data_IF_473325272105
#
_entry.id   IF_473325272105
#
_cell.length_a   1.000
_cell.length_b   1.000
_cell.length_c   1.000
_cell.angle_alpha   90.00
_cell.angle_beta   90.00
_cell.angle_gamma   90.00
#
_symmetry.space_group_name_H-M   'P 1'
#
loop_
_entity.id
_entity.type
_entity.pdbx_description
1 polymer ?
#
# COMPACT_ATOMS: atom_id res chain seq x y z
N UNK A 1 -13.97 15.67 -20.39
CA UNK A 1 -12.64 15.45 -19.86
C UNK A 1 -12.30 13.88 -19.78
N UNK A 2 -10.69 13.56 -20.67
CA UNK A 2 -10.17 12.10 -20.79
C UNK A 2 -9.53 12.46 -19.43
N UNK A 3 -9.12 11.80 -18.57
CA UNK A 3 -8.77 11.77 -17.50
C UNK A 3 -7.65 10.84 -17.59
N UNK A 4 -6.13 11.54 -17.96
CA UNK A 4 -4.70 11.00 -17.28
C UNK A 4 -4.38 9.79 -16.67
N UNK A 5 -4.60 10.16 -15.44
CA UNK A 5 -4.74 9.91 -13.92
C UNK A 5 -4.60 8.11 -14.16
N UNK A 6 -5.05 7.48 -15.02
CA UNK A 6 -4.63 5.88 -15.02
C UNK A 6 -3.10 5.74 -15.97
N UNK A 7 -2.81 7.49 -16.90
CA UNK A 7 -1.41 6.88 -17.46
C UNK A 7 -0.38 7.62 -16.48
N UNK A 8 -0.66 8.49 -15.84
CA UNK A 8 0.00 8.88 -14.84
C UNK A 8 0.40 8.07 -13.48
N UNK A 9 -0.37 7.53 -13.63
CA UNK A 9 -0.56 6.63 -11.65
C UNK A 9 0.72 5.78 -12.32
N UNK A 10 0.27 5.17 -13.83
CA UNK A 10 1.26 3.87 -13.86
C UNK A 10 3.02 4.25 -14.05
N UNK A 11 2.64 5.53 -15.04
CA UNK A 11 3.92 6.05 -15.23
C UNK A 11 4.82 6.61 -14.38
N UNK A 12 4.67 7.08 -13.28
CA UNK A 12 4.96 7.12 -11.83
C UNK A 12 5.39 6.22 -11.13
N UNK A 13 4.82 5.11 -11.23
CA UNK A 13 5.69 3.76 -10.66
C UNK A 13 6.72 3.16 -11.89
N UNK A 14 6.82 3.15 -13.09
CA UNK A 14 7.80 2.83 -13.75
C UNK A 14 8.66 3.81 -14.06
N UNK A 15 8.55 5.24 -13.77
CA UNK A 15 9.26 6.22 -13.71
C UNK A 15 10.61 5.77 -12.56
N UNK A 16 10.61 5.11 -11.70
CA UNK A 16 11.43 4.08 -10.53
C UNK A 16 12.53 3.63 -11.27
N UNK A 17 12.26 2.99 -12.40
CA UNK A 17 12.68 1.99 -12.55
C UNK A 17 13.26 2.19 -14.22
N UNK A 18 12.64 3.49 -15.08
CA UNK A 18 12.45 3.50 -16.38
C UNK A 18 13.15 5.09 -16.58
N UNK A 19 14.26 5.24 -17.43
CA UNK A 19 15.12 5.99 -17.83
C UNK A 19 15.16 6.48 -19.18
N UNK A 20 14.65 7.97 -19.13
CA UNK A 20 15.23 8.20 -21.12
C UNK A 20 16.05 7.59 -21.76
N UNK A 21 16.07 7.15 -22.66
CA UNK A 21 17.50 6.73 -23.64
C UNK A 21 17.82 5.19 -23.30
N UNK A 22 17.19 4.81 -21.74
CA UNK A 22 17.98 3.22 -21.96
C UNK A 22 17.73 2.05 -23.40
N UNK A 23 19.05 1.46 -23.31
CA UNK A 23 18.93 0.43 -24.14
C UNK A 23 17.79 -0.24 -24.63
N UNK A 24 17.43 -0.75 -25.09
CA UNK A 24 16.01 -2.10 -25.61
C UNK A 24 16.59 -3.29 -24.65
N UNK A 25 17.44 -3.84 -24.48
CA UNK A 25 17.83 -5.04 -23.70
C UNK A 25 17.87 -4.62 -21.86
N UNK A 26 18.60 -3.26 -21.40
CA UNK A 26 18.07 -3.20 -20.38
C UNK A 26 16.92 -2.84 -20.28
N UNK A 27 15.88 -2.14 -20.66
CA UNK A 27 14.16 -1.70 -20.65
C UNK A 27 14.10 -3.15 -20.40
N UNK A 28 14.15 -4.03 -21.20
CA UNK A 28 13.35 -5.54 -21.03
C UNK A 28 13.87 -5.94 -19.24
N UNK A 29 15.27 -5.86 -19.10
CA UNK A 29 15.64 -6.31 -17.22
C UNK A 29 14.80 -5.58 -16.35
N UNK A 30 14.89 -3.58 -16.31
CA UNK A 30 14.25 -3.17 -15.37
C UNK A 30 12.53 -3.31 -15.41
N UNK A 31 11.91 -3.34 -17.04
CA UNK A 31 10.51 -3.53 -16.80
C UNK A 31 10.33 -5.00 -16.31
N UNK A 32 10.68 -5.85 -16.31
CA UNK A 32 10.74 -7.48 -15.38
C UNK A 32 11.16 -7.44 -14.14
N UNK A 33 11.94 -6.56 -13.78
CA UNK A 33 12.13 -6.19 -12.29
C UNK A 33 11.23 -5.28 -11.59
N UNK A 34 10.42 -4.47 -12.07
CA UNK A 34 9.59 -3.90 -11.92
C UNK A 34 8.47 -4.47 -11.63
N UNK A 35 8.13 -5.28 -12.47
CA UNK A 35 6.48 -6.01 -12.53
C UNK A 35 6.33 -7.37 -11.32
N UNK A 36 8.18 -7.87 -11.19
CA UNK A 36 8.59 -8.51 -10.27
C UNK A 36 8.14 -7.89 -8.63
N UNK A 37 8.65 -6.85 -8.58
CA UNK A 37 8.78 -5.96 -7.22
C UNK A 37 6.72 -5.90 -6.88
N UNK A 38 6.76 -5.45 -7.97
CA UNK A 38 4.96 -5.16 -7.77
C UNK A 38 3.78 -6.55 -7.49
N UNK A 39 4.89 -7.78 -7.95
CA UNK A 39 3.98 -9.21 -7.58
C UNK A 39 4.30 -9.21 -6.04
N UNK A 40 5.66 -9.14 -5.48
CA UNK A 40 6.01 -9.03 -4.32
C UNK A 40 5.02 -8.34 -3.57
N UNK A 41 5.38 -6.68 -3.46
CA UNK A 41 4.47 -5.69 -2.80
C UNK A 41 2.86 -6.79 -2.90
N UNK A 42 2.45 -6.85 -3.60
CA UNK A 42 0.85 -7.91 -3.76
C UNK A 42 0.66 -8.84 -2.60
N UNK A 43 1.81 -10.18 -2.69
CA UNK A 43 2.02 -10.89 -1.96
C UNK A 43 2.36 -10.62 -0.87
N UNK A 44 2.93 -9.19 -0.24
CA UNK A 44 2.91 -9.06 1.01
C UNK A 44 1.45 -8.55 1.62
N UNK A 45 1.02 -7.92 0.52
CA UNK A 45 -0.17 -7.09 1.01
C UNK A 45 -1.22 -8.28 1.36
N UNK A 46 -1.26 -9.02 0.00
CA UNK A 46 -2.36 -10.45 0.57
C UNK A 46 -1.82 -11.29 1.93
N UNK A 47 -0.42 -11.74 2.20
CA UNK A 47 -0.03 -11.82 2.78
C UNK A 47 -0.71 -11.17 4.89
N UNK A 48 -0.71 -9.65 4.80
CA UNK A 48 -0.65 -9.10 5.55
C UNK A 48 -2.19 -8.64 5.95
N UNK A 49 -2.86 -9.07 5.00
CA UNK A 49 -4.41 -9.20 4.96
C UNK A 49 -5.14 -10.24 5.84
N UNK A 50 -4.42 -11.71 5.42
CA UNK A 50 -5.15 -13.02 5.46
C UNK A 50 -4.24 -13.59 7.04
N UNK A 51 -3.18 -13.45 7.13
CA UNK A 51 -2.46 -13.52 8.46
C UNK A 51 -2.02 -12.77 9.61
N UNK A 52 -2.14 -11.51 9.37
CA UNK A 52 -1.83 -10.33 10.19
C UNK A 52 -3.61 -10.01 10.38
N UNK A 53 -3.84 -9.66 12.10
CA UNK A 53 -4.62 -9.16 12.35
C UNK A 53 -4.59 -7.72 12.43
N UNK A 54 -5.69 -6.86 11.68
CA UNK A 54 -5.37 -5.35 11.61
C UNK A 54 -5.57 -4.74 13.22
N UNK A 55 -5.21 -3.66 12.81
CA UNK A 55 -5.43 -3.40 14.74
C UNK A 55 -6.40 -2.12 15.11
N UNK A 56 -7.27 -2.29 15.69
CA UNK A 56 -8.42 -1.89 15.91
C UNK A 56 -8.21 -0.18 16.56
N UNK A 57 -8.93 0.57 16.42
CA UNK A 57 -8.46 2.20 16.94
C UNK A 57 -10.11 2.58 18.10
N UNK A 58 -11.21 2.06 17.30
CA UNK A 58 -12.36 2.64 18.08
C UNK A 58 -12.93 1.42 19.36
N UNK A 59 -12.34 0.27 18.61
CA UNK A 59 -13.11 -1.03 19.07
C UNK A 59 -14.57 -1.70 19.22
N UNK A 60 -15.58 -0.75 18.15
CA UNK A 60 -16.95 -0.90 17.97
C UNK A 60 -17.21 -1.99 17.29
N UNK A 61 -18.22 -2.24 17.22
CA UNK A 61 -18.50 -3.83 16.72
C UNK A 61 -18.65 -3.33 14.87
N UNK A 62 -19.05 -2.43 14.35
CA UNK A 62 -19.31 -2.48 13.30
C UNK A 62 -17.49 -2.23 13.15
N UNK A 63 -16.68 -1.65 13.46
CA UNK A 63 -15.58 -1.81 12.76
C UNK A 63 -14.31 -3.14 12.74
N UNK A 64 -14.91 -3.38 14.46
CA UNK A 64 -14.64 -5.56 14.14
C UNK A 64 -14.84 -5.76 12.99
N UNK A 65 -16.62 -6.05 12.20
CA UNK A 65 -16.99 -6.70 11.25
C UNK A 65 -15.91 -6.23 10.02
N UNK A 66 -16.18 -4.76 9.70
CA UNK A 66 -15.30 -4.26 8.76
C UNK A 66 -13.63 -4.96 8.81
N UNK A 67 -12.99 -5.04 9.77
CA UNK A 67 -11.74 -5.92 9.95
C UNK A 67 -11.83 -7.32 9.46
N UNK A 68 -12.95 -8.04 9.63
CA UNK A 68 -13.28 -9.14 9.15
C UNK A 68 -13.25 -9.52 7.82
N UNK A 69 -13.90 -8.60 7.49
CA UNK A 69 -14.96 -8.64 5.72
C UNK A 69 -13.86 -7.57 4.77
N UNK A 70 -13.20 -6.94 5.18
CA UNK A 70 -12.61 -5.75 4.01
C UNK A 70 -10.97 -6.16 4.42
N UNK A 71 -10.28 -6.42 2.75
CA UNK A 71 -8.78 -6.22 2.50
C UNK A 71 -8.25 -5.37 3.56
N UNK A 72 -6.76 -5.41 3.86
CA UNK A 72 -6.22 -4.54 5.06
C UNK A 72 -6.19 -3.37 4.40
N UNK A 73 -5.89 -2.90 3.29
CA UNK A 73 -5.63 -1.51 2.93
C UNK A 73 -7.20 -0.98 3.05
N UNK A 74 -7.92 -1.64 3.09
CA UNK A 74 -9.67 -0.35 2.44
C UNK A 74 -10.48 -0.79 4.33
N UNK A 75 -9.88 -1.75 4.67
CA UNK A 75 -10.25 -1.95 6.22
C UNK A 75 -9.52 -0.47 6.84
N UNK A 76 -8.45 -0.28 6.64
CA UNK A 76 -7.89 1.17 6.89
C UNK A 76 -8.78 2.33 6.42
N UNK A 77 -8.70 2.65 5.47
CA UNK A 77 -9.44 3.70 4.81
C UNK A 77 -11.00 3.89 5.36
N UNK A 78 -12.01 2.98 6.24
CA UNK A 78 -13.04 2.42 6.59
C UNK A 78 -12.29 2.81 7.93
N UNK A 79 -11.79 2.66 8.82
CA UNK A 79 -11.10 2.38 10.22
C UNK A 79 -11.28 4.52 10.13
N UNK A 80 -11.11 4.66 9.29
CA UNK A 80 -10.72 6.66 9.35
C UNK A 80 -11.77 7.34 9.32
N UNK A 81 -13.24 6.38 8.34
CA UNK A 81 -14.54 7.01 8.59
C UNK A 81 -15.34 6.84 9.52
N UNK A 82 -15.27 5.56 10.34
CA UNK A 82 -14.99 5.15 11.40
C UNK A 82 -14.87 5.85 12.34
N UNK A 83 -13.57 6.48 12.84
CA UNK A 83 -12.64 7.17 13.63
C UNK A 83 -13.40 8.98 13.63
N UNK A 84 -13.21 9.34 12.05
CA UNK A 84 -13.82 10.59 11.97
C UNK A 84 -15.26 10.56 12.15
N UNK A 85 -15.99 9.99 11.76
CA UNK A 85 -17.55 9.99 12.80
C UNK A 85 -17.94 9.51 13.71
N UNK A 86 -17.08 9.60 14.66
CA UNK A 86 -17.07 9.48 16.32
C UNK A 86 -17.53 11.20 16.47
N UNK A 87 -16.66 11.76 15.19
CA UNK A 87 -16.58 13.39 15.44
C UNK A 87 -17.32 14.35 15.27
N UNK A 88 -18.17 13.90 14.63
CA UNK A 88 -19.77 14.32 13.76
C UNK A 88 -20.81 14.59 14.50
N UNK A 89 -20.94 15.65 14.28
CA UNK A 89 -23.38 15.63 15.41
C UNK A 89 -23.88 15.76 14.17
N UNK A 90 -25.10 14.93 14.34
CA UNK A 90 -26.39 15.08 14.21
C UNK A 90 -27.80 15.81 14.56
N UNK A 91 -28.59 15.90 13.80
CA UNK A 91 -30.08 16.55 13.84
C UNK A 91 -30.64 16.09 12.97
N UNK A 92 -32.29 15.34 13.65
CA UNK A 92 -33.32 14.73 12.64
C UNK A 92 -34.12 15.97 12.56
N UNK A 93 -34.19 15.77 11.46
CA UNK A 93 -34.91 16.96 10.40
C UNK A 93 -36.63 17.16 10.13
N UNK A 94 -36.60 15.83 10.04
CA UNK A 94 -38.27 15.43 9.23
C UNK A 94 -38.64 14.26 10.27
N UNK A 95 -39.91 13.72 9.84
CA UNK A 95 -40.70 12.65 10.12
C UNK A 95 -40.19 11.51 9.57
N UNK A 96 -39.53 11.53 8.09
CA UNK A 96 -39.08 10.31 7.44
C UNK A 96 -37.53 10.37 7.54
N UNK A 97 -36.98 10.13 9.14
CA UNK A 97 -36.16 9.76 9.39
C UNK A 97 -34.80 10.39 8.37
N UNK A 98 -34.97 11.35 7.75
CA UNK A 98 -33.87 12.11 7.63
C UNK A 98 -33.12 12.95 8.52
N UNK A 99 -31.79 13.16 8.46
CA UNK A 99 -30.75 13.16 9.36
C UNK A 99 -29.72 14.42 8.37
N UNK A 100 -29.70 15.01 9.17
CA UNK A 100 -28.39 16.17 8.53
C UNK A 100 -27.20 15.77 9.73
N UNK A 101 -26.19 15.80 9.13
CA UNK A 101 -24.56 15.47 10.24
C UNK A 101 -24.12 16.52 9.11
N UNK A 102 -22.97 17.17 10.78
CA UNK A 102 -22.51 18.25 10.25
C UNK A 102 -21.20 18.10 11.23
N UNK A 103 -19.91 18.89 10.94
CA UNK A 103 -18.66 18.34 11.45
C UNK A 103 -18.60 19.51 12.81
N UNK A 104 -17.57 19.14 13.82
CA UNK A 104 -18.01 19.55 15.29
C UNK A 104 -17.95 20.92 15.19
N UNK A 105 -17.03 21.64 14.30
CA UNK A 105 -17.06 23.04 14.04
C UNK A 105 -18.66 23.79 13.83
N UNK A 106 -19.57 23.26 13.55
CA UNK A 106 -20.88 23.69 13.03
C UNK A 106 -21.30 25.12 12.11
N UNK A 107 -19.99 24.43 11.17
CA UNK A 107 -20.56 24.93 9.89
C UNK A 107 -21.58 24.52 9.09
N UNK A 108 -23.04 25.43 9.35
CA UNK A 108 -24.16 24.19 8.33
C UNK A 108 -23.85 24.49 7.04
N UNK A 109 -23.22 25.24 6.42
CA UNK A 109 -22.62 25.45 5.08
C UNK A 109 -22.19 24.11 4.51
N UNK A 110 -21.54 22.56 5.54
CA UNK A 110 -20.92 21.61 4.73
C UNK A 110 -21.47 21.03 5.37
N UNK A 111 -22.93 20.51 6.06
CA UNK A 111 -24.13 20.08 6.67
C UNK A 111 -24.04 18.74 5.14
N UNK A 112 -24.16 16.93 5.65
CA UNK A 112 -24.55 16.33 4.51
C UNK A 112 -25.84 15.89 5.27
N UNK A 113 -26.58 15.58 4.21
CA UNK A 113 -27.82 14.72 4.53
C UNK A 113 -27.93 13.34 4.38
N UNK A 114 -28.25 12.65 5.37
CA UNK A 114 -28.31 11.17 5.22
C UNK A 114 -29.74 10.77 5.36
N UNK A 115 -30.52 10.12 4.52
CA UNK A 115 -31.30 9.27 4.59
C UNK A 115 -31.05 7.81 4.85
N UNK A 116 -32.12 7.72 5.85
CA UNK A 116 -32.17 6.77 7.04
C UNK A 116 -33.07 5.92 6.65
N UNK A 117 -33.15 4.42 6.54
CA UNK A 117 -34.76 3.82 6.60
C UNK A 117 -34.33 2.54 7.48
N UNK A 118 -34.87 2.79 8.79
CA UNK A 118 -34.80 1.85 9.87
C UNK A 118 -35.19 0.44 9.59
N UNK A 119 -36.43 0.25 9.11
CA UNK A 119 -36.69 -0.81 8.44
C UNK A 119 -35.76 -1.69 7.56
N UNK A 120 -34.78 -1.38 6.89
CA UNK A 120 -33.77 -2.12 6.08
C UNK A 120 -32.78 -1.30 6.60
N UNK A 121 -32.30 -0.98 7.91
CA UNK A 121 -30.88 -0.36 8.10
C UNK A 121 -29.94 0.16 6.42
N UNK A 122 -30.81 0.92 5.82
CA UNK A 122 -30.35 1.57 4.58
C UNK A 122 -30.49 2.80 4.96
N UNK A 123 -29.12 3.76 4.66
CA UNK A 123 -28.62 5.23 4.63
C UNK A 123 -28.12 5.39 2.85
N UNK A 124 -28.29 6.60 2.66
CA UNK A 124 -27.95 7.38 1.36
C UNK A 124 -27.49 8.72 2.02
N UNK A 125 -26.31 9.25 1.22
CA UNK A 125 -25.35 9.65 1.76
C UNK A 125 -25.55 11.19 0.57
N UNK A 126 -25.68 12.57 0.77
CA UNK A 126 -25.17 13.42 -0.17
C UNK A 126 -24.22 13.41 -0.62
N UNK A 127 -22.70 13.03 0.03
CA UNK A 127 -21.85 12.62 -0.16
C UNK A 127 -21.22 11.93 -1.56
N UNK A 128 -21.75 10.85 -2.10
CA UNK A 128 -21.93 9.51 -2.58
C UNK A 128 -20.55 8.90 -2.62
N UNK A 129 -19.89 8.94 -1.72
CA UNK A 129 -18.65 8.26 -1.40
C UNK A 129 -18.95 7.12 -1.63
N UNK A 130 -20.03 6.48 -0.91
CA UNK A 130 -20.33 5.05 -1.31
C UNK A 130 -20.59 3.95 -2.54
N UNK A 131 -21.18 5.40 -3.45
CA UNK A 131 -21.72 5.41 -4.73
C UNK A 131 -19.72 5.30 -6.12
N UNK A 132 -19.33 5.81 -5.46
CA UNK A 132 -18.16 6.54 -5.98
C UNK A 132 -17.02 5.39 -5.76
N UNK A 133 -17.08 5.25 -4.35
CA UNK A 133 -15.58 3.73 -4.09
C UNK A 133 -15.70 2.86 -2.94
N UNK A 134 -16.68 2.70 -2.85
CA UNK A 134 -17.80 1.37 -2.31
C UNK A 134 -17.55 0.84 -0.98
N UNK A 135 -17.42 1.94 0.08
CA UNK A 135 -17.41 1.87 1.21
C UNK A 135 -18.23 3.07 2.19
N UNK A 136 -18.50 2.89 3.29
CA UNK A 136 -19.04 3.68 4.31
C UNK A 136 -18.82 5.23 4.16
N UNK A 137 -19.48 5.72 4.16
CA UNK A 137 -18.86 7.29 5.01
C UNK A 137 -18.69 7.83 5.84
N UNK A 138 -18.08 8.41 6.63
CA UNK A 138 -18.18 8.82 7.96
C UNK A 138 -19.58 9.51 8.40
N UNK A 139 -20.54 9.87 7.16
CA UNK A 139 -21.45 10.88 7.75
C UNK A 139 -22.77 9.37 7.68
N UNK A 140 -22.94 8.45 7.18
CA UNK A 140 -23.23 7.27 7.04
C UNK A 140 -23.61 6.38 8.17
N UNK A 141 -21.73 6.35 8.90
CA UNK A 141 -21.24 5.55 9.91
C UNK A 141 -21.89 6.25 10.98
N UNK A 142 -22.14 7.69 11.15
CA UNK A 142 -22.22 8.63 12.31
C UNK A 142 -23.50 8.07 12.62
N UNK A 143 -24.51 8.07 11.68
CA UNK A 143 -25.71 7.71 11.94
C UNK A 143 -26.13 6.10 12.23
N UNK A 144 -24.93 5.10 11.45
CA UNK A 144 -24.92 3.63 12.10
C UNK A 144 -24.99 3.80 13.97
N UNK A 145 -24.06 4.60 14.04
CA UNK A 145 -23.81 4.67 15.76
C UNK A 145 -24.90 5.31 16.40
N UNK A 146 -25.45 5.79 16.08
CA UNK A 146 -26.71 6.70 16.90
C UNK A 146 -27.80 5.49 17.19
N UNK A 147 -28.14 5.20 15.49
CA UNK A 147 -29.29 3.94 15.19
C UNK A 147 -29.01 2.73 15.71
N UNK A 148 -27.60 2.19 16.61
CA UNK A 148 -27.09 1.28 17.13
C UNK A 148 -26.77 0.02 15.93
N UNK A 149 -26.72 0.70 14.89
CA UNK A 149 -26.04 -0.77 13.52
C UNK A 149 -24.75 -1.08 14.29
N UNK A 150 -25.14 -2.25 14.60
CA UNK A 150 -23.52 -2.87 14.65
C UNK A 150 -23.01 -3.84 13.83
N UNK A 151 -23.59 -3.96 12.72
CA UNK A 151 -23.20 -4.50 11.76
C UNK A 151 -23.65 -3.60 10.58
N UNK A 152 -22.82 -3.68 9.35
CA UNK A 152 -22.29 -2.93 7.88
C UNK A 152 -23.63 -4.35 7.14
N UNK A 153 -24.60 -3.39 6.82
CA UNK A 153 -25.73 -4.45 6.21
C UNK A 153 -24.79 -4.67 4.58
N UNK A 154 -25.30 -5.87 4.19
CA UNK A 154 -25.05 -6.78 3.30
C UNK A 154 -25.21 -5.47 1.80
N UNK A 155 -25.82 -4.86 1.74
CA UNK A 155 -25.54 -4.40 0.46
C UNK A 155 -24.95 -3.13 0.32
N UNK A 156 -23.97 -2.95 1.00
CA UNK A 156 -23.01 -2.18 1.72
C UNK A 156 -21.71 -2.84 1.51
N UNK A 157 -21.57 -4.78 1.21
CA UNK A 157 -20.50 -5.05 1.26
C UNK A 157 -20.03 -5.43 0.13
N UNK A 158 -18.92 -5.03 -1.11
CA UNK A 158 -18.86 -4.65 -2.25
C UNK A 158 -17.63 -6.24 -2.00
N UNK A 159 -17.83 -6.74 -3.43
CA UNK A 159 -17.29 -8.13 -3.01
C UNK A 159 -15.51 -7.77 -3.76
N UNK A 160 -15.35 -6.58 -4.40
CA UNK A 160 -14.11 -6.54 -4.75
C UNK A 160 -13.33 -5.99 -3.70
N UNK A 161 -13.58 -5.66 -2.62
CA UNK A 161 -13.19 -4.91 -1.51
C UNK A 161 -13.21 -5.80 -0.28
N UNK A 162 -13.80 -6.87 -0.21
CA UNK A 162 -13.78 -8.11 0.41
C UNK A 162 -12.14 -9.37 0.53
N UNK A 163 -12.14 -9.36 1.77
CA UNK A 163 -10.97 -10.40 1.74
C UNK A 163 -10.80 -11.83 0.58
N UNK A 164 -12.19 -12.31 0.56
CA UNK A 164 -12.69 -13.32 0.10
C UNK A 164 -12.70 -13.04 -1.74
N UNK A 165 -12.34 -11.90 -2.34
CA UNK A 165 -12.73 -11.93 -3.61
C UNK A 165 -11.38 -12.93 -4.26
N UNK A 166 -10.69 -13.54 -4.00
CA UNK A 166 -9.46 -14.67 -4.23
C UNK A 166 -10.02 -15.73 -4.15
N UNK A 167 -11.23 -16.09 -3.11
CA UNK A 167 -11.75 -17.62 -2.81
C UNK A 167 -12.69 -17.88 -3.51
N UNK A 168 -12.99 -16.76 -4.83
CA UNK A 168 -14.17 -17.87 -5.40
C UNK A 168 -13.91 -18.39 -5.90
N UNK A 169 -13.32 -19.46 -5.76
CA UNK A 169 -13.33 -20.66 -6.74
C UNK A 169 -12.74 -22.12 -5.70
N UNK A 170 -13.53 -21.83 -4.04
CA UNK A 170 -12.59 -23.52 -3.28
C UNK A 170 -14.13 -23.53 -2.97
N UNK A 171 -14.90 -24.60 -3.56
CA UNK A 171 -15.69 -25.25 -3.44
C UNK A 171 -15.14 -26.03 -2.29
N UNK A 172 -15.35 -26.74 -1.05
CA UNK A 172 -14.41 -27.67 -0.66
C UNK A 172 -14.43 -28.73 -1.47
N UNK A 173 -13.22 -28.82 -1.69
CA UNK A 173 -12.46 -30.26 -1.75
C UNK A 173 -11.01 -30.53 -1.66
N UNK A 174 -10.66 -30.95 -1.35
CA UNK A 174 -8.87 -31.16 -0.66
C UNK A 174 -8.33 -31.57 -1.48
N UNK A 175 -7.90 -30.19 -1.84
CA UNK A 175 -6.97 -30.06 -2.97
C UNK A 175 -6.63 -28.60 -2.81
N UNK A 176 -5.80 -28.27 -1.43
CA UNK A 176 -4.85 -27.25 -1.39
C UNK A 176 -3.46 -27.57 -2.40
N UNK A 177 -3.62 -27.93 -3.52
CA UNK A 177 -2.20 -28.40 -4.52
C UNK A 177 -2.13 -27.15 -5.50
N UNK A 178 -3.15 -26.45 -5.53
CA UNK A 178 -2.92 -25.56 -6.93
C UNK A 178 -3.42 -24.23 -6.84
N UNK A 179 -2.37 -23.64 -5.80
CA UNK A 179 -2.12 -22.51 -6.31
C UNK A 179 -1.08 -22.40 -7.03
N UNK A 180 -1.76 -21.47 -7.86
CA UNK A 180 -0.88 -21.12 -9.37
C UNK A 180 0.41 -21.30 -8.70
N UNK A 181 1.52 -21.66 -9.75
CA UNK A 181 3.07 -21.16 -9.53
C UNK A 181 3.40 -19.94 -9.70
N UNK A 182 2.98 -19.14 -9.15
CA UNK A 182 4.03 -17.85 -8.56
C UNK A 182 5.16 -17.93 -7.93
N UNK A 183 6.22 -17.96 -8.94
CA UNK A 183 7.28 -17.95 -8.89
C UNK A 183 8.19 -18.34 -7.29
N UNK A 184 9.24 -19.07 -6.99
CA UNK A 184 9.54 -19.10 -5.99
C UNK A 184 10.57 -18.32 -5.33
N UNK A 185 9.52 -17.22 -5.00
CA UNK A 185 10.29 -16.16 -4.22
C UNK A 185 10.06 -15.68 -3.07
N UNK A 186 11.31 -15.61 -2.32
CA UNK A 186 11.96 -15.26 -0.72
C UNK A 186 9.87 -15.08 -0.52
N UNK A 187 9.57 -14.33 -0.28
CA UNK A 187 8.05 -14.06 -0.14
C UNK A 187 7.12 -14.87 -0.15
N UNK A 188 7.12 -15.90 -1.14
CA UNK A 188 6.06 -16.68 -1.34
C UNK A 188 6.63 -18.39 -0.45
N UNK A 189 7.56 -18.11 -0.19
CA UNK A 189 8.35 -19.36 0.59
C UNK A 189 8.24 -18.84 2.09
N UNK A 190 8.48 -17.93 2.54
CA UNK A 190 7.93 -17.34 4.19
C UNK A 190 6.54 -17.20 4.12
N UNK A 191 5.52 -16.50 3.49
CA UNK A 191 4.30 -16.42 3.19
C UNK A 191 3.85 -18.14 3.75
N UNK A 192 4.18 -19.12 2.97
CA UNK A 192 3.62 -20.88 3.28
C UNK A 192 4.42 -20.93 4.68
N UNK A 193 5.60 -20.72 4.59
CA UNK A 193 6.01 -20.82 6.22
C UNK A 193 5.21 -20.59 7.34
N UNK A 194 4.93 -19.18 7.45
CA UNK A 194 3.98 -18.63 7.97
C UNK A 194 2.18 -19.01 8.43
N UNK A 195 1.84 -19.45 7.64
CA UNK A 195 0.86 -19.90 6.87
C UNK A 195 0.59 -21.37 8.22
N UNK A 196 1.67 -21.97 8.23
CA UNK A 196 1.58 -23.69 8.68
C UNK A 196 1.78 -22.98 10.32
N UNK A 197 2.63 -22.28 10.47
CA UNK A 197 2.99 -21.62 12.36
C UNK A 197 1.65 -21.32 12.39
N UNK A 198 1.03 -20.19 11.70
CA UNK A 198 -0.25 -19.72 12.48
C UNK A 198 -1.20 -20.79 12.53
N UNK A 199 -1.82 -21.65 11.40
CA UNK A 199 -2.68 -22.43 11.45
C UNK A 199 -2.28 -23.65 12.48
N UNK A 200 -0.89 -24.14 12.98
CA UNK A 200 -0.35 -24.68 14.18
C UNK A 200 -0.94 -24.74 15.46
N UNK A 201 -0.40 -23.06 15.40
CA UNK A 201 -0.84 -21.92 16.72
C UNK A 201 -1.73 -22.06 16.91
N UNK A 202 -2.97 -21.94 15.96
CA UNK A 202 -4.35 -21.69 16.49
C UNK A 202 -5.34 -23.16 16.90
N UNK A 203 -4.81 -24.15 16.66
CA UNK A 203 -5.02 -25.74 17.02
C UNK A 203 -4.36 -25.66 17.87
N UNK A 204 -2.78 -25.44 18.61
CA UNK A 204 -2.27 -26.22 19.69
C UNK A 204 -2.41 -25.09 21.11
N UNK A 205 -2.65 -23.62 20.88
CA UNK A 205 -2.63 -23.34 21.50
C UNK A 205 -3.67 -22.97 23.03
N UNK A 206 -4.53 -23.77 22.75
CA UNK A 206 -5.53 -24.19 23.63
C UNK A 206 -5.48 -24.98 24.64
N UNK A 207 -4.72 -26.36 24.04
CA UNK A 207 -3.95 -27.32 25.20
C UNK A 207 -2.73 -27.68 25.38
N UNK A 208 -2.75 -27.65 26.60
CA UNK A 208 -1.17 -27.52 27.35
C UNK A 208 -0.23 -28.64 26.55
N UNK A 209 -0.76 -30.20 26.47
CA UNK A 209 -0.10 -31.48 26.11
C UNK A 209 0.62 -30.90 24.22
N UNK A 210 -0.69 -30.53 23.75
CA UNK A 210 -0.30 -30.39 22.23
C UNK A 210 0.75 -29.01 21.73
N UNK A 211 0.84 -27.86 22.64
CA UNK A 211 1.48 -27.09 23.17
C UNK A 211 3.24 -27.22 23.26
N UNK A 212 3.41 -28.14 23.96
CA UNK A 212 4.89 -29.11 24.43
C UNK A 212 5.22 -30.02 23.26
N UNK A 213 4.45 -30.23 22.15
CA UNK A 213 4.60 -30.89 20.71
C UNK A 213 5.26 -30.26 20.25
N UNK A 214 4.50 -29.36 20.19
CA UNK A 214 4.79 -28.15 18.94
C UNK A 214 6.16 -27.57 18.76
N UNK A 215 6.24 -27.27 20.02
CA UNK A 215 7.40 -26.69 21.26
C UNK A 215 8.73 -27.44 20.22
N UNK A 216 8.21 -28.30 20.95
CA UNK A 216 9.89 -29.62 20.52
C UNK A 216 10.09 -29.95 19.11
N UNK A 217 8.53 -29.85 18.61
CA UNK A 217 9.09 -30.00 17.00
C UNK A 217 9.65 -28.43 16.00
N UNK A 218 9.38 -27.74 16.76
CA UNK A 218 10.00 -26.22 16.41
C UNK A 218 11.15 -26.33 16.93
N UNK A 219 12.15 -26.69 17.69
CA UNK A 219 13.10 -27.06 18.23
C UNK A 219 14.06 -27.68 17.07
N UNK A 220 13.06 -29.07 16.92
CA UNK A 220 13.63 -29.80 16.05
C UNK A 220 14.26 -29.20 14.65
N UNK A 221 12.70 -28.76 13.99
CA UNK A 221 13.01 -28.17 12.70
C UNK A 221 14.36 -27.15 12.48
N UNK A 222 13.87 -26.15 13.49
CA UNK A 222 14.98 -25.28 13.49
C UNK A 222 16.63 -25.46 13.56
N UNK A 223 16.97 -26.36 14.65
CA UNK A 223 17.91 -27.42 13.91
C UNK A 223 18.25 -27.87 13.11
N UNK A 224 17.59 -28.52 12.05
CA UNK A 224 17.49 -28.88 10.61
C UNK A 224 18.00 -27.95 10.02
N UNK A 225 16.75 -26.71 9.94
CA UNK A 225 17.00 -25.70 9.00
C UNK A 225 18.93 -25.24 9.39
N UNK A 226 19.16 -25.12 10.52
CA UNK A 226 20.37 -24.56 10.63
C UNK A 226 21.59 -25.31 9.98
N UNK A 227 21.17 -26.78 9.89
CA UNK A 227 22.34 -27.58 9.13
C UNK A 227 22.06 -27.21 7.47
N UNK A 228 20.84 -27.45 7.49
CA UNK A 228 20.54 -26.96 5.67
C UNK A 228 21.02 -25.67 5.29
N UNK A 229 21.12 -24.72 5.93
CA UNK A 229 21.92 -23.78 5.97
C UNK A 229 23.28 -23.41 5.80
N UNK A 230 24.25 -24.31 6.55
CA UNK A 230 25.49 -24.80 7.07
C UNK A 230 25.77 -25.37 5.50
N UNK A 231 25.56 -26.39 5.07
CA UNK A 231 25.56 -27.15 3.81
C UNK A 231 25.96 -26.53 3.15
N UNK A 232 24.82 -25.24 2.39
CA UNK A 232 24.68 -24.32 1.56
C UNK A 232 25.75 -23.80 1.17
N UNK A 233 26.45 -23.02 2.97
CA UNK A 233 27.32 -21.97 3.23
C UNK A 233 28.69 -22.53 2.73
N UNK A 234 28.90 -24.02 2.86
CA UNK A 234 30.43 -25.08 2.69
C UNK A 234 30.46 -25.28 1.28
N UNK A 235 29.40 -25.42 0.67
CA UNK A 235 29.50 -25.44 -1.07
C UNK A 235 29.56 -24.26 -1.76
N UNK A 236 29.83 -23.21 -0.98
CA UNK A 236 29.91 -21.87 -1.52
C UNK A 236 31.72 -21.41 -1.54
N UNK A 237 32.45 -22.25 -0.82
CA UNK A 237 33.75 -22.11 -0.32
C UNK A 237 34.16 -22.93 -1.47
N UNK A 238 34.00 -24.15 -1.57
CA UNK A 238 34.88 -24.94 -2.17
C UNK A 238 35.32 -24.58 -3.70
N UNK A 239 33.90 -24.03 -4.36
CA UNK A 239 33.96 -23.27 -5.90
C UNK A 239 35.21 -22.05 -5.93
N UNK A 240 35.77 -21.58 -4.60
CA UNK A 240 36.80 -20.60 -4.48
C UNK A 240 38.39 -20.90 -4.60
N UNK A 241 38.49 -22.32 -3.88
CA UNK A 241 39.64 -22.91 -3.86
C UNK A 241 40.32 -24.10 -5.02
N UNK A 242 39.61 -23.66 -6.13
CA UNK A 242 39.64 -24.42 -7.30
C UNK A 242 41.32 -23.99 -8.34
N UNK A 243 40.74 -22.57 -8.10
CA UNK A 243 41.79 -21.52 -9.17
C UNK A 243 43.17 -21.26 -8.73
N UNK A 244 43.71 -22.00 -8.22
CA UNK A 244 45.27 -21.39 -8.11
C UNK A 244 46.14 -22.58 -8.58
N UNK A 245 46.48 -22.50 -9.97
CA UNK A 245 48.33 -22.99 -10.33
C UNK A 245 48.30 -22.47 -11.59
N UNK A 246 49.55 -22.86 -12.32
CA UNK A 246 49.92 -21.73 -13.01
C UNK A 246 50.64 -22.08 -14.40
N UNK A 247 50.45 -21.08 -15.11
CA UNK A 247 51.39 -21.01 -16.44
C UNK A 247 51.72 -21.81 -17.93
N UNK A 248 51.41 -20.83 -18.70
CA UNK A 248 52.58 -21.16 -20.22
C UNK A 248 51.79 -21.87 -21.46
N UNK A 249 51.45 -20.97 -22.15
CA UNK A 249 51.59 -21.36 -23.46
C UNK A 249 51.48 -22.44 -24.56
N UNK A 250 50.48 -22.46 -25.44
CA UNK A 250 50.63 -23.18 -26.54
C UNK A 250 49.23 -23.32 -27.52
N UNK A 251 48.80 -22.32 -28.57
CA UNK A 251 47.69 -22.41 -29.43
C UNK A 251 47.33 -24.27 -29.79
N UNK A 252 46.41 -24.92 -29.95
CA UNK A 252 45.68 -24.99 -31.38
C UNK A 252 44.27 -25.99 -31.05
N UNK A 253 43.22 -25.79 -31.58
CA UNK A 253 42.19 -26.52 -31.76
C UNK A 253 41.31 -27.35 -30.89
N UNK A 254 39.83 -26.99 -31.04
CA UNK A 254 38.87 -27.56 -31.53
C UNK A 254 38.52 -28.66 -30.84
N UNK A 255 37.51 -28.85 -29.65
CA UNK A 255 36.07 -29.38 -30.17
C UNK A 255 35.18 -28.83 -29.29
N UNK A 256 33.96 -28.66 -29.70
CA UNK A 256 32.79 -28.04 -29.25
C UNK A 256 31.57 -28.93 -28.39
N UNK A 257 31.11 -28.86 -27.52
CA UNK A 257 29.70 -29.51 -27.03
C UNK A 257 28.90 -28.25 -26.39
N UNK A 258 27.54 -27.99 -27.15
CA UNK A 258 26.76 -27.27 -26.99
C UNK A 258 26.15 -27.27 -25.78
N UNK A 259 26.12 -26.74 -24.89
CA UNK A 259 24.86 -25.99 -24.11
C UNK A 259 24.02 -24.89 -24.52
N UNK A 260 22.58 -25.02 -24.71
CA UNK A 260 21.65 -23.77 -24.95
C UNK A 260 22.23 -22.90 -24.70
N UNK A 261 22.83 -21.95 -24.52
CA UNK A 261 22.36 -20.82 -24.26
C UNK A 261 21.76 -19.79 -25.29
N UNK A 262 20.22 -19.47 -24.60
CA UNK A 262 19.63 -18.30 -25.05
C UNK A 262 20.58 -17.30 -25.22
N UNK A 263 20.66 -16.73 -26.82
CA UNK A 263 20.96 -15.34 -27.26
C UNK A 263 20.51 -14.39 -26.56
N UNK A 264 21.30 -13.54 -25.81
CA UNK A 264 21.19 -12.37 -24.81
C UNK A 264 20.50 -11.73 -25.93
N UNK A 265 19.13 -11.07 -25.94
CA UNK A 265 18.25 -10.04 -26.76
C UNK A 265 19.22 -8.70 -27.16
N UNK A 266 19.53 -8.46 -28.31
CA UNK A 266 20.32 -7.85 -28.45
C UNK A 266 18.95 -6.41 -29.15
N UNK A 267 19.64 -5.07 -29.05
CA UNK A 267 19.33 -4.09 -29.58
C UNK A 267 18.91 -4.05 -30.78
N UNK A 268 17.65 -3.93 -31.59
CA UNK A 268 17.71 -2.95 -33.04
C UNK A 268 18.28 -2.02 -33.08
N UNK A 269 19.20 -2.05 -34.40
CA UNK A 269 19.92 -1.03 -35.23
C UNK A 269 18.44 0.27 -35.25
N UNK A 270 19.47 1.28 -33.96
CA UNK A 270 18.68 2.33 -34.54
C UNK A 270 19.15 3.62 -35.70
N UNK A 271 17.94 3.33 -36.75
CA UNK A 271 18.14 4.23 -38.12
C UNK A 271 17.63 5.36 -37.61
N UNK A 272 18.64 6.35 -37.59
CA UNK A 272 18.48 8.00 -37.99
C UNK A 272 16.99 8.13 -38.68
N UNK A 273 15.74 8.82 -38.11
CA UNK A 273 14.78 9.54 -38.96
C UNK A 273 15.11 9.99 -39.97
N UNK A 274 15.14 10.22 -41.44
CA UNK A 274 15.26 11.42 -42.17
C UNK A 274 14.00 12.19 -41.93
N UNK A 275 14.33 13.37 -41.33
CA UNK A 275 13.17 14.20 -41.04
C UNK A 275 13.61 15.59 -40.63
N UNK A 276 13.30 16.91 -41.30
CA UNK A 276 13.65 18.44 -40.72
C UNK A 276 14.76 18.90 -40.21
N UNK A 277 15.78 19.83 -41.14
CA UNK A 277 16.93 20.01 -40.93
C UNK A 277 16.14 21.52 -39.80
N UNK A 278 17.58 21.73 -38.96
CA UNK A 278 17.07 23.05 -37.73
C UNK A 278 17.26 24.67 -38.57
N UNK A 279 17.15 24.70 -39.95
CA UNK A 279 17.46 26.26 -40.81
C UNK A 279 16.83 26.47 -41.58
N UNK A 280 15.83 27.32 -40.76
CA UNK A 280 15.25 28.28 -41.94
C UNK A 280 14.14 28.98 -40.68
N UNK A 281 14.10 30.20 -40.69
CA UNK A 281 13.65 31.39 -39.71
C UNK A 281 12.89 31.47 -40.93
N UNK A 282 11.09 31.74 -40.04
CA UNK A 282 10.33 32.97 -40.89
C UNK A 282 9.44 33.55 -39.93
N UNK A 283 9.22 34.63 -38.92
CA UNK A 283 8.84 35.33 -38.47
C UNK A 283 6.96 35.25 -38.67
N UNK A 284 6.62 35.66 -37.75
CA UNK A 284 5.15 36.12 -36.95
C UNK A 284 4.28 34.76 -36.09
N UNK A 285 3.97 35.36 -34.49
CA UNK A 285 3.62 36.48 -33.91
C UNK A 285 4.24 36.34 -32.89
N UNK A 286 4.74 37.71 -32.82
CA UNK A 286 5.05 37.92 -31.50
C UNK A 286 3.71 38.42 -30.62
N UNK A 287 4.06 38.39 -29.19
CA UNK A 287 2.94 38.99 -28.25
C UNK A 287 2.16 38.03 -27.66
N UNK A 288 1.59 37.85 -26.74
CA UNK A 288 2.10 37.96 -25.37
C UNK A 288 2.70 37.59 -24.26
N UNK A 289 3.95 37.96 -23.40
CA UNK A 289 4.46 37.76 -22.13
C UNK A 289 3.54 38.29 -21.41
N UNK A 290 3.63 37.07 -20.16
CA UNK A 290 3.53 37.46 -18.74
C UNK A 290 2.57 36.52 -18.14
N UNK A 291 2.88 35.46 -18.05
CA UNK A 291 2.33 34.45 -16.57
C UNK A 291 3.48 33.14 -16.01
N UNK A 292 4.91 33.46 -15.87
CA UNK A 292 5.58 32.29 -15.80
C UNK A 292 6.72 32.90 -15.03
N UNK A 293 6.22 34.34 -13.98
CA UNK A 293 7.34 34.62 -13.02
C UNK A 293 6.66 34.96 -11.62
N UNK A 294 5.46 33.99 -11.52
CA UNK A 294 4.71 34.28 -10.01
C UNK A 294 4.45 32.81 -9.35
N UNK A 295 5.48 31.66 -9.54
CA UNK A 295 6.05 30.08 -8.96
C UNK A 295 6.97 30.32 -7.78
N UNK A 296 7.84 30.82 -8.68
CA UNK A 296 9.69 30.95 -8.28
C UNK A 296 10.03 31.81 -7.15
N UNK A 297 8.61 32.76 -6.81
CA UNK A 297 8.82 33.79 -5.32
C UNK A 297 8.12 32.75 -4.16
N UNK A 298 7.20 31.90 -4.30
CA UNK A 298 6.75 31.42 -3.34
C UNK A 298 7.44 30.48 -2.31
N UNK A 299 8.36 29.54 -2.94
CA UNK A 299 9.51 29.14 -1.88
C UNK A 299 10.25 29.77 -0.91
N UNK A 300 10.70 30.64 -1.21
CA UNK A 300 11.60 31.48 -0.27
C UNK A 300 10.78 31.86 1.02
N UNK A 301 9.57 32.66 0.96
CA UNK A 301 8.64 33.12 1.84
C UNK A 301 7.82 32.33 2.94
N UNK A 302 7.91 30.54 2.75
CA UNK A 302 7.30 30.01 3.70
C UNK A 302 8.43 29.85 4.84
N UNK A 303 9.80 29.73 4.34
CA UNK A 303 10.62 29.05 5.66
C UNK A 303 10.94 30.36 6.63
N UNK A 304 10.92 31.77 5.65
CA UNK A 304 10.93 33.11 6.26
C UNK A 304 9.91 33.38 7.46
N UNK A 305 8.68 32.67 7.35
CA UNK A 305 7.25 33.05 8.50
C UNK A 305 6.93 31.79 9.47
N UNK A 306 7.65 30.94 9.09
CA UNK A 306 7.68 29.40 10.24
C UNK A 306 9.32 29.95 11.19
N UNK A 307 10.32 30.51 10.70
CA UNK A 307 11.35 30.83 11.56
C UNK A 307 10.61 31.80 12.53
N UNK A 308 10.28 33.20 12.32
CA UNK A 308 9.54 33.94 12.79
C UNK A 308 8.61 33.95 13.82
N UNK A 309 7.66 32.69 13.56
CA UNK A 309 6.52 31.86 14.39
C UNK A 309 7.21 31.70 15.45
N UNK A 310 8.02 30.91 14.96
CA UNK A 310 8.71 29.94 16.55
C UNK A 310 9.62 30.66 17.34
N UNK A 311 10.36 32.61 16.67
CA UNK A 311 11.32 33.30 17.70
C UNK A 311 9.66 34.00 18.42
N UNK A 312 8.60 34.36 18.14
CA UNK A 312 7.95 34.50 18.75
C UNK A 312 7.35 34.28 19.51
N UNK A 313 6.98 32.84 19.39
CA UNK A 313 6.22 31.52 20.49
C UNK A 313 7.36 31.43 21.56
N UNK A 314 8.56 32.00 21.05
CA UNK A 314 9.54 31.73 22.12
C UNK A 314 9.44 32.78 23.27
N UNK A 315 9.40 33.82 22.84
CA UNK A 315 9.62 35.36 23.52
C UNK A 315 8.12 35.39 24.04
N UNK A 316 7.14 35.12 23.18
CA UNK A 316 5.94 34.76 24.46
C UNK A 316 5.50 33.88 25.32
N UNK A 317 6.59 33.16 25.26
CA UNK A 317 6.47 31.94 26.72
C UNK A 317 7.86 32.67 27.77
N UNK A 318 8.79 33.43 27.63
CA UNK A 318 9.67 34.07 28.52
C UNK A 318 8.81 35.31 28.97
N UNK A 319 7.86 35.80 28.01
CA UNK A 319 6.98 37.39 28.91
C UNK A 319 6.05 36.76 29.88
N UNK A 320 5.53 35.15 29.80
CA UNK A 320 4.74 34.93 30.48
C UNK A 320 5.84 34.19 31.68
N UNK A 321 6.75 33.95 31.67
CA UNK A 321 7.71 33.45 33.11
C UNK A 321 8.22 35.22 33.58
N UNK A 322 7.98 36.03 32.80
CA UNK A 322 8.70 37.02 33.75
C UNK A 322 7.55 37.83 34.48
N UNK A 323 5.73 37.73 34.39
CA UNK A 323 4.75 38.32 34.76
C UNK A 323 4.60 37.37 35.95
N UNK A 324 5.07 36.21 36.20
CA UNK A 324 4.48 35.37 36.88
C UNK A 324 5.31 35.29 38.13
N UNK A 325 6.71 36.04 38.24
CA UNK A 325 7.37 36.50 39.00
C UNK A 325 7.25 37.83 39.79
N UNK A 326 6.03 38.57 39.34
CA UNK A 326 6.22 40.01 39.87
C UNK A 326 4.99 40.40 40.80
N UNK A 327 3.93 38.66 41.27
CA UNK A 327 3.05 38.89 42.43
C UNK A 327 2.90 37.87 43.54
N UNK A 328 4.57 37.98 44.11
CA UNK A 328 4.69 37.41 45.26
C UNK A 328 6.02 38.23 45.56
N UNK A 329 5.60 40.11 46.14
CA UNK A 329 6.13 40.42 47.25
C UNK A 329 5.26 41.97 47.71
N UNK A 330 4.18 41.79 49.00
CA UNK A 330 3.94 42.52 49.61
C UNK A 330 3.65 41.83 50.31
#
# INVERSE_FOLDING_TARGET
MYTTQRSESINFYFDKYLKKGLPLYEFMKQYERAVLDRREEENKADFDTYYRRPILRVHMEIEKEGAKLYTREIFYEFQEQVFQGLSYRHKKIDENDIKKVYNKEGCEQVARTVEFEPATQSAKCSCLLFEFVGYLCRHVLKIFMVEDVQNIPEKYILKRWTKDVKSGSVMANESENNLVKSGDSVTSRYCRICQEGVNIASKASPYAAVFDVVMEGFARTLRDVEIALKSLSLDSNLVQSENVENDRNGETSVAHVQLNTQKPLLDPPIKKHKGRDPGRNYHGLKKVGKKRRMLARKHQGAEGRNKLLLQKNQLFKKTQTINSGHFKAV
#
